data_IF_255584670940
#
_entry.id   IF_255584670940
#
_cell.length_a   1.000
_cell.length_b   1.000
_cell.length_c   1.000
_cell.angle_alpha   90.00
_cell.angle_beta   90.00
_cell.angle_gamma   90.00
#
_symmetry.space_group_name_H-M   'P 1'
#
loop_
_entity.id
_entity.type
_entity.pdbx_description
1 polymer ?
#
# COMPACT_ATOMS: atom_id res chain seq x y z
N UNK A 1 -10.92 -37.18 -7.36
CA UNK A 1 -10.32 -35.86 -5.80
C UNK A 1 -9.32 -35.75 -6.92
N UNK A 2 -7.79 -36.03 -7.46
CA UNK A 2 -6.75 -35.54 -7.99
C UNK A 2 -7.18 -34.29 -9.21
N UNK A 3 -8.07 -34.85 -10.08
CA UNK A 3 -8.34 -34.15 -11.17
C UNK A 3 -9.17 -33.04 -10.78
N UNK A 4 -10.04 -32.90 -10.23
CA UNK A 4 -10.68 -30.99 -9.58
C UNK A 4 -9.71 -30.45 -8.77
N UNK A 5 -8.81 -30.80 -7.93
CA UNK A 5 -7.93 -30.18 -7.50
C UNK A 5 -6.78 -29.82 -8.05
N UNK A 6 -6.71 -30.66 -9.10
CA UNK A 6 -5.55 -29.56 -9.80
C UNK A 6 -6.02 -28.86 -11.10
N UNK A 7 -7.42 -28.86 -11.23
CA UNK A 7 -8.07 -27.97 -12.43
C UNK A 7 -8.40 -26.54 -10.97
N UNK A 8 -8.47 -26.89 -9.75
CA UNK A 8 -8.79 -25.61 -8.96
C UNK A 8 -7.76 -25.05 -8.73
N UNK A 9 -6.47 -25.81 -8.91
CA UNK A 9 -5.18 -25.05 -8.49
C UNK A 9 -4.95 -24.37 -10.19
N UNK A 10 -4.93 -24.72 -10.90
CA UNK A 10 -4.92 -24.14 -12.29
C UNK A 10 -5.59 -22.80 -12.66
N UNK A 11 -6.56 -22.71 -11.79
CA UNK A 11 -7.52 -21.96 -12.13
C UNK A 11 -7.03 -20.80 -11.53
N UNK A 12 -6.53 -21.11 -9.89
CA UNK A 12 -6.15 -19.93 -9.05
C UNK A 12 -4.59 -19.64 -9.35
N UNK A 13 -3.85 -20.37 -9.98
CA UNK A 13 -2.75 -20.29 -10.64
C UNK A 13 -2.79 -18.85 -12.20
N UNK A 14 -3.70 -18.75 -12.40
CA UNK A 14 -4.52 -18.15 -13.86
C UNK A 14 -5.16 -16.70 -13.70
N UNK A 15 -5.48 -17.20 -12.05
CA UNK A 15 -6.75 -15.67 -11.96
C UNK A 15 -5.89 -13.85 -12.36
N UNK A 16 -4.72 -13.90 -12.68
CA UNK A 16 -3.88 -12.39 -12.83
C UNK A 16 -3.22 -13.11 -13.88
N UNK A 17 -3.59 -13.94 -14.66
CA UNK A 17 -2.62 -13.63 -16.32
C UNK A 17 -3.19 -12.17 -17.04
N UNK A 18 -1.76 -11.99 -17.33
CA UNK A 18 -2.20 -10.73 -18.08
C UNK A 18 -1.89 -9.71 -17.50
N UNK A 19 -2.21 -9.41 -16.17
CA UNK A 19 -2.42 -8.29 -15.08
C UNK A 19 -0.92 -7.52 -14.86
N UNK A 20 -1.07 -6.58 -14.87
CA UNK A 20 -0.08 -5.88 -14.20
C UNK A 20 -0.29 -5.27 -12.68
N UNK A 21 1.04 -5.78 -11.84
CA UNK A 21 0.78 -5.25 -10.10
C UNK A 21 2.00 -4.10 -9.71
N UNK A 22 1.65 -2.97 -9.30
CA UNK A 22 2.75 -2.36 -8.33
C UNK A 22 2.98 -2.57 -7.48
N UNK A 23 3.71 -3.10 -6.19
CA UNK A 23 3.51 -2.99 -4.80
C UNK A 23 4.92 -2.25 -4.26
N UNK A 24 4.11 -1.29 -3.61
CA UNK A 24 5.77 -0.59 -2.67
C UNK A 24 5.88 -1.17 -1.66
N UNK A 25 7.14 -0.45 -0.78
CA UNK A 25 7.93 -1.50 0.45
C UNK A 25 7.61 -3.31 -0.38
N UNK A 26 8.01 -3.55 -0.90
CA UNK A 26 7.75 -5.53 -1.67
C UNK A 26 9.21 -5.82 -1.07
N UNK A 27 10.39 -5.31 -0.71
CA UNK A 27 11.43 -5.55 -0.66
C UNK A 27 12.06 -6.85 0.88
N UNK A 28 10.72 -6.46 1.88
CA UNK A 28 10.62 -7.40 2.90
C UNK A 28 8.83 -7.49 3.90
N UNK A 29 8.69 -8.84 4.37
CA UNK A 29 7.54 -8.60 5.06
C UNK A 29 6.46 -8.96 4.93
N UNK A 30 5.08 -8.13 4.72
CA UNK A 30 4.10 -8.01 4.17
C UNK A 30 4.05 -7.75 2.36
N UNK A 31 4.87 -6.70 2.04
CA UNK A 31 4.93 -6.36 0.97
C UNK A 31 5.09 -7.59 -0.54
N UNK A 32 6.26 -7.64 0.37
CA UNK A 32 7.02 -9.01 -0.51
C UNK A 32 6.41 -10.53 -0.40
N UNK A 33 5.59 -10.61 0.41
CA UNK A 33 4.54 -11.69 0.40
C UNK A 33 3.18 -11.41 -0.46
N UNK A 34 2.83 -10.05 -0.05
CA UNK A 34 1.64 -9.58 -1.79
C UNK A 34 2.25 -9.48 -2.82
N UNK A 35 3.72 -9.44 -3.36
CA UNK A 35 4.15 -9.65 -4.59
C UNK A 35 4.44 -11.08 -5.11
N UNK A 36 5.04 -11.71 -4.16
CA UNK A 36 4.65 -13.21 -3.79
C UNK A 36 3.80 -13.90 -4.72
N UNK A 37 2.80 -13.85 -3.69
CA UNK A 37 1.13 -14.09 -3.82
C UNK A 37 0.78 -13.42 -5.35
N UNK A 38 0.59 -12.33 -5.69
CA UNK A 38 0.04 -11.52 -7.02
C UNK A 38 1.09 -12.48 -7.97
N UNK A 39 2.20 -12.87 -8.29
CA UNK A 39 3.02 -13.49 -9.00
C UNK A 39 2.59 -15.09 -9.38
N UNK A 40 1.67 -15.83 -8.03
CA UNK A 40 1.87 -17.13 -7.84
C UNK A 40 0.58 -17.06 -8.97
N UNK A 41 -0.45 -16.24 -8.61
CA UNK A 41 -1.77 -16.13 -9.67
C UNK A 41 -1.09 -15.48 -10.79
N UNK A 42 -0.48 -15.41 -11.45
CA UNK A 42 0.32 -15.45 -12.49
C UNK A 42 -0.01 -13.84 -13.23
N UNK A 43 0.21 -13.13 -12.16
CA UNK A 43 0.40 -10.99 -12.38
C UNK A 43 1.72 -10.94 -12.87
N UNK A 44 1.80 -9.98 -13.93
CA UNK A 44 3.26 -9.35 -13.81
C UNK A 44 3.73 -8.40 -12.58
N UNK A 45 4.28 -8.60 -11.47
CA UNK A 45 4.63 -8.21 -10.38
C UNK A 45 5.83 -7.54 -10.41
N UNK A 46 5.80 -5.67 -10.45
CA UNK A 46 6.89 -4.58 -10.32
C UNK A 46 7.21 -4.45 -8.78
N UNK A 47 7.99 -4.80 -8.15
CA UNK A 47 8.43 -4.67 -6.78
C UNK A 47 8.97 -2.66 -6.89
N UNK A 48 8.44 -2.38 -5.33
CA UNK A 48 9.44 -1.38 -4.98
C UNK A 48 10.22 -1.20 -4.23
N UNK A 49 11.11 -0.31 -3.64
CA UNK A 49 11.68 -0.67 -3.04
C UNK A 49 12.87 0.54 -2.86
N UNK A 50 13.88 0.55 -1.97
CA UNK A 50 15.00 2.01 -1.76
C UNK A 50 16.02 1.42 -1.99
N UNK A 51 16.51 0.13 -2.15
CA UNK A 51 17.98 -0.40 -2.79
C UNK A 51 17.71 -1.35 -3.62
N UNK A 52 18.50 -1.29 -4.55
CA UNK A 52 19.03 -1.98 -5.64
C UNK A 52 19.00 -3.63 -5.37
N UNK A 53 19.73 -3.76 -4.58
CA UNK A 53 20.57 -5.26 -3.97
C UNK A 53 19.39 -6.04 -3.54
N UNK A 54 18.34 -5.45 -2.57
CA UNK A 54 17.83 -5.56 -1.71
C UNK A 54 16.27 -6.26 -2.42
N UNK A 55 15.84 -5.50 -4.22
CA UNK A 55 14.70 -5.66 -4.47
C UNK A 55 15.27 -6.76 -5.96
N UNK A 56 17.00 -7.00 -6.11
CA UNK A 56 16.91 -8.32 -6.54
C UNK A 56 16.63 -9.67 -5.76
N UNK A 57 17.35 -9.57 -4.44
CA UNK A 57 17.21 -10.57 -3.35
C UNK A 57 15.92 -10.59 -3.36
N UNK A 58 15.44 -10.42 -3.27
CA UNK A 58 13.37 -10.05 -2.83
C UNK A 58 12.70 -10.62 -4.15
N UNK A 59 13.27 -10.25 -5.69
CA UNK A 59 12.96 -11.14 -6.59
C UNK A 59 13.55 -12.55 -7.00
N UNK A 60 14.59 -12.66 -6.41
CA UNK A 60 15.20 -14.19 -6.75
C UNK A 60 14.67 -15.19 -5.71
N UNK A 61 14.49 -14.33 -3.64
CA UNK A 61 13.54 -15.38 -2.91
C UNK A 61 12.16 -15.14 -3.28
N UNK A 62 11.56 -14.48 -3.92
CA UNK A 62 10.22 -15.20 -4.76
C UNK A 62 10.86 -16.08 -5.70
N UNK A 63 11.02 -15.77 -6.95
CA UNK A 63 11.12 -17.01 -7.82
C UNK A 63 11.87 -18.78 -6.68
N UNK A 64 12.78 -18.37 -6.23
CA UNK A 64 12.86 -19.75 -5.39
C UNK A 64 12.04 -20.30 -4.56
N UNK A 65 11.27 -19.35 -3.80
CA UNK A 65 10.15 -19.67 -2.90
C UNK A 65 8.43 -19.91 -3.29
N UNK A 66 8.51 -19.35 -4.77
CA UNK A 66 7.09 -19.21 -4.80
C UNK A 66 6.74 -20.63 -6.18
N UNK A 67 5.87 -21.37 -6.12
CA UNK A 67 5.43 -21.90 -6.90
C UNK A 67 4.74 -21.52 -7.91
N UNK A 68 5.38 -21.96 -9.35
CA UNK A 68 5.16 -21.09 -11.03
C UNK A 68 5.66 -20.14 -11.35
N UNK A 69 6.30 -19.61 -10.37
CA UNK A 69 6.88 -18.12 -10.55
C UNK A 69 7.91 -18.29 -11.35
N UNK A 70 7.64 -17.63 -12.79
CA UNK A 70 8.84 -17.85 -13.29
C UNK A 70 9.66 -16.02 -13.53
N UNK A 71 10.81 -15.90 -13.75
CA UNK A 71 11.64 -14.47 -13.59
C UNK A 71 11.08 -13.60 -14.69
N UNK A 72 10.69 -13.89 -15.80
CA UNK A 72 9.70 -12.71 -16.94
C UNK A 72 8.39 -12.44 -15.85
N UNK A 73 7.82 -13.15 -14.76
CA UNK A 73 6.53 -12.44 -14.34
C UNK A 73 7.12 -10.81 -12.95
N UNK A 74 8.07 -10.99 -12.97
CA UNK A 74 8.66 -9.88 -11.80
C UNK A 74 9.90 -9.63 -12.18
N UNK A 75 9.89 -7.98 -11.54
CA UNK A 75 10.64 -7.11 -12.33
C UNK A 75 10.36 -5.64 -10.99
N UNK A 76 11.57 -5.11 -10.80
CA UNK A 76 11.51 -3.63 -9.76
C UNK A 76 12.00 -2.72 -10.81
N UNK A 77 11.31 -1.82 -9.16
CA UNK A 77 12.02 -0.30 -9.81
C UNK A 77 12.41 0.24 -8.38
N UNK A 78 13.59 1.04 -8.57
CA UNK A 78 14.01 1.86 -7.49
C UNK A 78 13.39 2.82 -6.94
N UNK A 79 13.12 3.52 -5.94
CA UNK A 79 12.35 4.79 -5.30
C UNK A 79 12.49 4.77 -3.87
N UNK A 80 12.65 6.04 -3.27
CA UNK A 80 12.80 6.15 -1.63
C UNK A 80 11.12 7.27 -1.59
N UNK A 81 10.37 6.44 -0.79
CA UNK A 81 9.35 7.21 -1.08
C UNK A 81 9.08 8.52 0.00
N UNK A 82 9.96 8.78 0.84
CA UNK A 82 10.58 10.10 1.38
C UNK A 82 10.69 10.94 0.15
N UNK A 83 10.83 11.09 -0.39
CA UNK A 83 11.45 11.91 -1.55
C UNK A 83 10.06 12.16 -2.84
N UNK A 84 9.79 12.92 -3.29
CA UNK A 84 8.50 13.37 -4.29
C UNK A 84 9.20 13.62 -5.43
N UNK A 85 10.34 14.16 -5.26
CA UNK A 85 11.00 13.73 -7.08
C UNK A 85 11.57 12.34 -7.34
N UNK A 86 11.82 11.87 -6.40
CA UNK A 86 12.10 9.96 -6.65
C UNK A 86 10.93 9.16 -6.51
N UNK A 87 9.52 9.96 -6.19
CA UNK A 87 7.77 9.40 -6.02
C UNK A 87 7.11 9.12 -7.98
N UNK A 88 7.96 10.82 -8.13
CA UNK A 88 7.78 11.26 -9.45
C UNK A 88 8.51 10.23 -10.35
N UNK A 89 9.74 10.24 -10.08
CA UNK A 89 10.66 9.17 -11.31
C UNK A 89 9.81 8.19 -11.29
N UNK A 90 9.82 7.38 -10.03
CA UNK A 90 9.14 6.23 -10.27
C UNK A 90 8.00 5.78 -11.04
N UNK A 91 7.18 7.00 -10.68
CA UNK A 91 5.74 6.88 -11.17
C UNK A 91 6.01 6.86 -13.59
N UNK A 92 7.65 7.99 -13.74
CA UNK A 92 7.76 7.71 -15.21
C UNK A 92 8.31 7.34 -15.46
N UNK A 93 9.08 6.12 -14.88
CA UNK A 93 9.67 4.84 -15.37
C UNK A 93 8.86 4.05 -15.36
N UNK A 94 7.82 3.22 -14.57
CA UNK A 94 6.78 2.68 -14.88
C UNK A 94 5.57 3.17 -15.91
N UNK A 95 5.20 3.96 -16.21
CA UNK A 95 4.81 4.73 -17.21
C UNK A 95 5.71 4.35 -18.74
N UNK A 96 6.59 4.52 -18.57
CA UNK A 96 7.62 4.71 -19.92
C UNK A 96 7.96 3.37 -20.14
N UNK A 97 7.56 2.23 -19.29
CA UNK A 97 7.59 0.64 -19.54
C UNK A 97 6.38 -0.31 -19.71
N UNK A 98 5.02 0.56 -19.20
CA UNK A 98 3.65 -0.10 -18.98
C UNK A 98 2.77 0.65 -19.45
N UNK A 99 1.98 0.41 -20.25
CA UNK A 99 0.79 1.47 -21.06
C UNK A 99 -0.59 1.08 -19.73
N UNK A 100 -0.15 0.27 -18.96
CA UNK A 100 -1.91 -0.34 -18.05
C UNK A 100 -1.42 -0.73 -16.89
N UNK A 101 -2.12 -0.43 -15.66
CA UNK A 101 -2.15 -0.78 -14.51
C UNK A 101 -2.93 -1.48 -13.67
N UNK A 102 -3.11 -2.67 -13.55
CA UNK A 102 -4.36 -3.01 -12.81
C UNK A 102 -4.42 -2.90 -11.52
N UNK A 103 -3.56 -2.81 -11.23
CA UNK A 103 -3.44 -3.79 -9.26
C UNK A 103 -2.21 -2.57 -8.93
N UNK A 104 -2.48 -1.27 -7.98
CA UNK A 104 -1.19 -0.66 -6.97
C UNK A 104 -1.51 -1.05 -6.15
N UNK A 105 -0.96 -1.27 -5.12
CA UNK A 105 -1.07 -1.67 -3.82
C UNK A 105 0.36 -0.98 -2.85
N UNK A 106 -0.11 0.30 -2.40
CA UNK A 106 0.22 1.10 -1.56
C UNK A 106 0.27 0.42 -0.24
N UNK A 107 1.89 -0.19 -0.24
CA UNK A 107 2.05 -0.79 0.88
C UNK A 107 3.06 -0.60 1.81
N UNK A 108 4.06 0.26 0.97
CA UNK A 108 5.22 0.79 2.22
C UNK A 108 4.48 1.84 3.28
N UNK A 109 5.30 1.67 4.44
CA UNK A 109 4.91 2.40 5.28
C UNK A 109 6.42 2.29 5.96
N UNK A 110 6.43 3.30 7.26
CA UNK A 110 7.41 3.67 8.55
C UNK A 110 6.80 4.10 9.60
N UNK A 111 7.43 3.40 10.90
CA UNK A 111 6.85 3.85 11.98
C UNK A 111 8.46 4.75 12.16
N UNK A 112 8.46 6.56 12.88
CA UNK A 112 9.30 7.04 13.31
C UNK A 112 8.84 7.81 14.77
N UNK A 113 10.08 6.96 15.36
CA UNK A 113 9.55 7.81 17.02
C UNK A 113 9.96 9.01 17.69
N UNK A 114 11.05 9.59 16.78
CA UNK A 114 11.39 11.50 16.92
C UNK A 114 11.14 11.92 15.52
N UNK A 115 10.53 12.72 15.40
CA UNK A 115 10.05 13.81 14.41
C UNK A 115 11.58 13.72 13.55
N UNK A 116 11.07 13.78 12.72
CA UNK A 116 12.35 13.93 11.32
C UNK A 116 11.78 14.20 10.05
N UNK A 117 12.42 15.03 9.64
CA UNK A 117 12.04 16.07 7.82
C UNK A 117 12.54 14.85 6.93
N UNK A 118 11.56 14.71 5.71
CA UNK A 118 12.33 14.32 5.00
C UNK A 118 13.14 15.70 4.02
N UNK A 119 13.42 15.59 2.83
CA UNK A 119 14.25 16.16 2.07
C UNK A 119 13.54 17.36 1.52
N UNK A 120 12.24 16.97 1.37
CA UNK A 120 11.15 17.67 1.24
C UNK A 120 10.37 18.67 1.71
N UNK A 121 10.88 18.86 3.69
CA UNK A 121 10.61 19.43 4.31
C UNK A 121 9.42 18.90 5.06
N UNK A 122 8.82 17.82 5.11
CA UNK A 122 7.67 16.97 5.15
C UNK A 122 8.04 16.10 6.61
N UNK A 123 6.96 15.89 7.41
CA UNK A 123 7.34 15.15 8.19
C UNK A 123 7.50 13.23 8.12
N UNK A 124 8.28 12.60 8.53
CA UNK A 124 8.72 11.60 7.59
C UNK A 124 7.99 10.39 7.48
N UNK A 125 6.40 10.51 8.76
CA UNK A 125 5.70 9.50 9.23
C UNK A 125 4.31 10.05 7.73
N UNK A 126 4.04 11.32 7.69
CA UNK A 126 2.80 11.66 6.83
C UNK A 126 3.86 11.50 5.54
N UNK A 127 4.86 11.82 5.12
CA UNK A 127 5.15 11.92 3.65
C UNK A 127 5.50 10.43 2.99
N UNK A 128 6.15 9.68 3.87
CA UNK A 128 5.99 8.20 3.53
C UNK A 128 4.63 7.28 3.47
N UNK A 129 3.92 7.66 4.75
CA UNK A 129 2.86 6.66 4.91
C UNK A 129 1.19 6.95 4.03
N UNK A 130 1.50 8.43 3.78
CA UNK A 130 0.40 8.91 3.03
C UNK A 130 0.28 9.75 1.72
N UNK A 131 1.10 10.76 2.01
CA UNK A 131 1.59 11.78 0.75
C UNK A 131 2.32 11.29 -0.35
N UNK A 132 3.01 9.88 0.00
CA UNK A 132 3.77 9.23 -1.11
C UNK A 132 3.01 8.35 -1.89
N UNK A 133 1.50 7.32 -1.43
CA UNK A 133 1.05 6.72 -1.83
C UNK A 133 -0.10 7.85 -2.57
N UNK A 134 -0.33 8.89 -1.80
CA UNK A 134 -1.00 10.11 -2.58
C UNK A 134 -0.72 10.47 -3.80
N UNK A 135 0.75 11.09 -4.04
CA UNK A 135 0.95 11.55 -5.32
C UNK A 135 1.68 10.16 -6.18
N UNK A 136 1.72 9.51 -6.14
CA UNK A 136 1.98 8.30 -6.47
C UNK A 136 0.91 7.60 -8.00
N UNK A 137 -0.56 7.30 -6.69
CA UNK A 137 -1.92 7.36 -7.62
C UNK A 137 -1.96 8.43 -8.20
N UNK A 138 -2.54 9.33 -7.94
CA UNK A 138 -1.95 10.32 -8.73
C UNK A 138 -1.62 10.48 -10.33
N UNK A 139 -0.50 10.00 -10.05
CA UNK A 139 0.61 10.10 -11.66
C UNK A 139 0.37 8.94 -12.06
N UNK A 140 -0.43 7.86 -11.12
CA UNK A 140 -0.26 6.41 -11.95
C UNK A 140 -2.50 6.11 -12.39
N UNK A 141 -2.75 7.55 -12.20
CA UNK A 141 -3.99 7.19 -12.44
C UNK A 141 -4.84 6.65 -13.65
N UNK A 142 -3.61 7.71 -15.12
CA UNK A 142 -4.02 7.46 -15.92
C UNK A 142 -3.57 6.36 -16.55
N UNK A 143 -2.43 5.53 -15.86
CA UNK A 143 -2.41 4.24 -16.31
C UNK A 143 -3.25 2.81 -15.82
N UNK A 144 -4.10 3.53 -14.39
CA UNK A 144 -4.98 2.67 -13.65
C UNK A 144 -6.12 2.73 -14.36
N UNK A 145 -6.87 4.01 -15.26
CA UNK A 145 -8.26 3.80 -16.18
C UNK A 145 -7.96 2.99 -17.29
N UNK A 146 -6.54 3.11 -17.83
CA UNK A 146 -6.31 2.22 -19.06
C UNK A 146 -6.38 0.45 -18.75
N UNK A 147 -6.25 0.23 -17.51
CA UNK A 147 -5.95 -0.97 -17.43
C UNK A 147 -7.56 -1.69 -16.82
N UNK A 148 -8.69 -0.40 -16.45
CA UNK A 148 -9.94 -0.74 -15.61
C UNK A 148 -10.18 -2.08 -16.36
N UNK A 149 -10.87 -3.12 -15.59
CA UNK A 149 -11.10 -3.26 -13.88
C UNK A 149 -9.74 -3.24 -13.47
N UNK A 150 -9.43 -1.65 -12.61
CA UNK A 150 -8.32 -2.12 -12.11
C UNK A 150 -8.57 -1.89 -10.42
N UNK A 151 -7.57 -2.12 -9.67
CA UNK A 151 -7.58 -2.03 -8.39
C UNK A 151 -6.55 -0.97 -7.30
N UNK A 152 -6.98 -0.30 -5.97
CA UNK A 152 -5.82 0.12 -5.71
C UNK A 152 -6.33 -0.05 -4.23
N UNK A 153 -5.06 -0.62 -3.86
CA UNK A 153 -4.93 -1.43 -2.15
C UNK A 153 -4.34 -0.73 -1.35
N UNK A 154 -4.86 -0.14 -0.62
CA UNK A 154 -3.79 1.09 0.54
C UNK A 154 -3.83 0.55 1.87
N UNK A 155 -2.48 -0.03 2.22
CA UNK A 155 -2.48 -0.07 3.77
C UNK A 155 -2.36 0.74 4.73
N UNK A 156 -3.40 0.52 5.75
CA UNK A 156 -4.31 1.35 7.12
C UNK A 156 -3.41 0.33 8.27
N UNK A 157 -4.56 0.45 9.35
CA UNK A 157 -4.07 0.21 10.73
C UNK A 157 -5.14 0.71 11.78
N UNK A 158 -5.14 -0.65 12.48
CA UNK A 158 -6.34 -0.28 13.64
C UNK A 158 -5.23 1.26 14.53
N UNK A 159 -4.68 1.70 14.40
CA UNK A 159 -3.72 2.75 14.68
C UNK A 159 -4.70 4.05 14.49
N UNK A 160 -5.36 4.16 13.55
CA UNK A 160 -6.39 4.61 13.52
C UNK A 160 -7.69 5.11 14.36
N UNK A 161 -8.05 4.00 15.35
CA UNK A 161 -8.48 4.14 15.72
C UNK A 161 -9.01 5.08 16.96
N UNK A 162 -8.05 6.07 17.54
CA UNK A 162 -6.85 6.52 18.66
C UNK A 162 -6.84 8.22 18.23
N UNK A 163 -7.36 8.39 17.06
CA UNK A 163 -6.45 9.87 16.13
C UNK A 163 -7.83 10.03 15.25
N UNK A 164 -7.31 11.86 15.69
CA UNK A 164 -8.16 12.45 14.53
C UNK A 164 -7.40 12.96 13.39
N UNK A 165 -7.43 13.44 12.36
CA UNK A 165 -6.54 14.61 11.41
C UNK A 165 -6.57 16.57 12.54
N UNK A 166 -5.42 16.62 13.06
CA UNK A 166 -4.79 17.62 13.38
C UNK A 166 -4.60 18.48 11.86
N UNK A 167 -5.45 19.09 11.52
CA UNK A 167 -5.27 20.63 10.80
C UNK A 167 -4.49 21.47 10.45
N UNK A 168 -4.50 21.85 11.94
CA UNK A 168 -3.85 22.82 12.23
C UNK A 168 -2.43 22.83 12.40
N UNK A 169 -2.17 21.30 13.06
CA UNK A 169 -0.50 20.53 12.79
C UNK A 169 -0.38 19.81 12.12
N UNK A 170 -0.78 19.26 10.98
CA UNK A 170 -0.70 18.68 9.98
C UNK A 170 0.63 17.26 10.13
N UNK A 171 1.61 18.28 10.42
CA UNK A 171 3.29 17.83 10.15
C UNK A 171 3.36 17.36 11.90
N UNK A 172 2.76 17.98 12.71
CA UNK A 172 3.17 17.73 14.24
C UNK A 172 4.66 18.63 14.47
N UNK A 173 4.37 19.61 14.17
CA UNK A 173 5.78 20.95 15.10
C UNK A 173 5.75 21.00 16.31
N UNK A 174 4.44 20.62 17.02
CA UNK A 174 4.32 21.32 18.04
C UNK A 174 4.53 20.04 18.65
N UNK A 175 4.46 19.49 19.59
CA UNK A 175 4.28 18.54 20.70
C UNK A 175 3.96 16.94 20.00
N UNK A 176 5.41 16.68 19.27
CA UNK A 176 5.33 15.14 18.11
C UNK A 176 5.29 13.77 19.03
N UNK A 177 4.43 12.64 18.87
CA UNK A 177 4.60 11.44 19.16
C UNK A 177 4.46 11.20 18.07
N UNK A 178 5.44 9.73 17.82
CA UNK A 178 5.46 8.79 16.50
C UNK A 178 3.96 8.27 16.59
N UNK A 179 3.20 7.57 17.67
CA UNK A 179 2.82 6.97 17.99
C UNK A 179 1.14 7.57 17.36
N UNK A 180 0.99 8.98 17.72
CA UNK A 180 -0.04 9.86 17.15
C UNK A 180 0.58 10.32 15.62
N UNK A 181 1.79 10.15 14.89
CA UNK A 181 2.02 10.59 13.89
C UNK A 181 1.63 9.40 13.24
N UNK A 182 1.62 8.38 13.44
CA UNK A 182 1.58 7.00 12.70
C UNK A 182 0.24 6.60 12.72
N UNK A 183 -0.73 6.80 14.12
CA UNK A 183 -2.12 6.41 13.70
C UNK A 183 -3.08 7.49 12.40
N UNK A 184 -2.29 8.92 12.85
CA UNK A 184 -2.91 9.88 12.43
C UNK A 184 -2.11 9.72 10.38
N UNK A 185 -1.31 9.25 10.09
CA UNK A 185 -1.34 8.77 8.84
C UNK A 185 -2.02 7.37 8.76
N UNK A 186 -2.27 6.48 9.46
CA UNK A 186 -3.16 5.92 8.90
C UNK A 186 -4.50 6.13 8.74
N UNK A 187 -5.32 6.97 9.62
CA UNK A 187 -6.15 7.37 9.24
C UNK A 187 -6.43 8.09 8.32
N UNK A 188 -5.62 8.48 8.12
CA UNK A 188 -5.71 10.13 6.40
C UNK A 188 -5.45 8.80 5.28
N UNK A 189 -4.95 7.43 5.62
CA UNK A 189 -5.04 6.84 4.53
C UNK A 189 -6.48 5.76 4.13
N UNK A 190 -7.54 6.29 5.00
CA UNK A 190 -8.65 5.82 5.13
C UNK A 190 -9.73 7.04 4.35
N UNK A 191 -9.26 7.78 5.02
CA UNK A 191 -10.20 9.38 4.27
C UNK A 191 -9.58 9.05 2.78
N UNK A 192 -8.39 9.13 2.83
CA UNK A 192 -8.17 8.96 0.98
C UNK A 192 -8.27 8.43 0.45
N UNK A 193 -8.48 6.98 1.17
CA UNK A 193 -9.39 6.06 0.05
C UNK A 193 -10.88 6.22 0.00
N UNK A 194 -11.54 6.98 1.18
CA UNK A 194 -13.10 7.28 0.56
C UNK A 194 -12.90 8.19 -0.12
N UNK A 195 -12.79 9.33 -0.44
CA UNK A 195 -12.38 10.18 -0.99
C UNK A 195 -11.97 9.75 -2.60
N UNK A 196 -10.92 9.50 -2.85
CA UNK A 196 -10.63 8.33 -3.87
C UNK A 196 -11.55 8.24 -4.31
N UNK A 197 -11.99 6.91 -4.05
CA UNK A 197 -13.21 5.99 -4.21
C UNK A 197 -14.39 6.76 -4.31
N UNK A 198 -14.99 8.16 -4.15
CA UNK A 198 -15.89 8.72 -4.84
C UNK A 198 -15.84 9.39 -5.85
N UNK A 199 -14.36 9.98 -5.98
CA UNK A 199 -13.87 10.74 -7.44
C UNK A 199 -13.53 9.86 -8.46
N UNK A 200 -13.41 8.33 -8.32
CA UNK A 200 -13.46 7.30 -9.39
C UNK A 200 -14.24 6.78 -9.74
N UNK A 201 -15.98 7.21 -9.53
CA UNK A 201 -17.20 6.59 -9.71
C UNK A 201 -17.07 6.64 -11.40
N UNK A 202 -17.67 5.80 -11.46
CA UNK A 202 -17.77 5.27 -13.20
C UNK A 202 -16.38 5.01 -14.00
N UNK A 203 -15.32 5.46 -13.32
CA UNK A 203 -14.54 4.88 -14.21
C UNK A 203 -13.64 3.25 -14.56
N UNK A 204 -14.41 2.32 -13.67
CA UNK A 204 -14.19 1.24 -13.33
C UNK A 204 -12.67 0.95 -12.34
N UNK A 205 -12.17 1.75 -11.93
CA UNK A 205 -11.27 1.83 -10.62
C UNK A 205 -11.43 1.43 -9.28
N UNK A 206 -11.74 0.82 -8.94
CA UNK A 206 -11.77 0.58 -7.13
C UNK A 206 -10.65 1.52 -6.59
N UNK A 207 -10.63 1.88 -5.05
CA UNK A 207 -10.06 1.73 -4.06
C UNK A 207 -10.29 1.82 -2.69
N UNK A 208 -10.06 0.71 -1.96
CA UNK A 208 -10.05 0.36 -0.62
C UNK A 208 -9.18 -0.28 -0.02
N UNK A 209 -8.81 -0.42 1.53
CA UNK A 209 -7.66 0.36 2.26
C UNK A 209 -8.44 -1.51 3.48
N UNK A 210 -6.58 -1.46 3.92
CA UNK A 210 -6.97 -2.24 4.82
C UNK A 210 -6.02 -2.46 6.35
N UNK A 211 -6.23 -3.58 6.98
CA UNK A 211 -5.47 -3.88 8.49
C UNK A 211 -4.61 -5.35 7.79
N UNK A 212 -3.42 -5.22 8.23
CA UNK A 212 -2.76 -6.08 7.76
C UNK A 212 -2.50 -7.47 8.79
N UNK A 213 -3.15 -7.03 10.24
CA UNK A 213 -2.95 -7.44 11.45
C UNK A 213 -1.98 -6.65 12.28
N UNK A 214 -1.33 -7.66 13.10
CA UNK A 214 -0.21 -7.49 14.34
C UNK A 214 0.95 -8.16 13.50
N UNK A 215 1.70 -7.56 12.45
CA UNK A 215 2.37 -8.35 11.59
C UNK A 215 4.12 -8.11 12.57
N UNK A 216 4.65 -9.14 12.35
CA UNK A 216 6.52 -9.22 12.97
C UNK A 216 6.64 -8.15 11.84
N UNK A 217 7.11 -7.03 11.72
CA UNK A 217 7.87 -6.48 10.35
C UNK A 217 8.65 -5.48 10.62
N UNK A 218 9.95 -5.30 9.79
CA UNK A 218 10.70 -4.43 10.27
C UNK A 218 10.64 -2.50 10.28
N UNK A 219 8.84 -2.56 10.60
CA UNK A 219 8.70 -0.91 11.01
C UNK A 219 9.29 -0.33 11.64
N UNK A 220 9.53 -0.76 12.97
CA UNK A 220 9.95 -0.22 14.13
C UNK A 220 11.89 -0.71 13.90
N UNK A 221 12.71 0.46 13.26
CA UNK A 221 14.06 -0.17 13.26
C UNK A 221 14.22 0.90 14.16
N UNK A 222 15.63 0.75 15.05
CA UNK A 222 16.53 1.81 15.83
C UNK A 222 15.71 2.64 17.15
N UNK A 223 14.70 2.30 17.53
CA UNK A 223 13.66 2.47 18.84
C UNK A 223 13.96 2.00 20.16
N UNK A 224 13.58 2.47 21.25
CA UNK A 224 13.40 1.48 22.93
C UNK A 224 12.17 0.67 22.41
N UNK A 225 11.19 1.07 21.49
CA UNK A 225 9.87 0.85 21.28
C UNK A 225 9.92 -0.48 20.33
N UNK A 226 11.36 -1.20 19.72
CA UNK A 226 11.73 -2.03 18.86
C UNK A 226 11.53 -3.37 20.00
N UNK A 227 11.82 -3.06 21.01
CA UNK A 227 12.67 -3.82 22.08
C UNK A 227 11.34 -4.15 23.12
N UNK A 228 9.97 -3.52 23.13
CA UNK A 228 8.74 -3.57 23.86
C UNK A 228 8.12 -4.31 22.61
N UNK A 229 8.15 -4.08 21.81
CA UNK A 229 7.37 -4.97 20.38
C UNK A 229 7.71 -6.16 20.47
N UNK A 230 9.26 -6.18 20.11
CA UNK A 230 10.30 -7.62 20.62
C UNK A 230 9.50 -8.75 21.58
N UNK A 231 9.30 -8.02 22.71
CA UNK A 231 8.86 -8.97 23.82
C UNK A 231 7.05 -9.05 23.50
N UNK A 232 6.66 -8.64 23.00
CA UNK A 232 5.26 -9.29 22.19
C UNK A 232 5.01 -10.27 21.12
N UNK A 233 6.40 -10.56 20.82
CA UNK A 233 6.32 -10.94 19.66
C UNK A 233 5.60 -12.61 19.41
N UNK A 234 5.47 -12.98 20.12
CA UNK A 234 4.28 -14.26 20.64
C UNK A 234 3.04 -14.13 19.94
N UNK A 235 2.46 -13.22 20.08
CA UNK A 235 0.86 -12.55 19.71
C UNK A 235 0.94 -11.87 18.06
N UNK A 236 2.24 -11.63 17.23
CA UNK A 236 2.05 -11.16 16.14
C UNK A 236 1.77 -12.19 14.79
N UNK A 237 1.42 -12.30 13.93
CA UNK A 237 0.91 -13.04 12.80
C UNK A 237 1.96 -12.55 12.13
N UNK A 238 1.82 -13.84 10.87
CA UNK A 238 3.03 -14.06 9.91
C UNK A 238 3.20 -12.85 9.14
N UNK A 239 3.72 -12.92 8.29
CA UNK A 239 3.70 -11.29 7.20
C UNK A 239 2.52 -12.32 6.01
N UNK A 240 2.47 -13.92 5.74
CA UNK A 240 1.73 -14.29 4.79
C UNK A 240 0.49 -13.90 5.52
N UNK A 241 -0.17 -14.17 6.67
CA UNK A 241 -1.32 -14.04 7.15
C UNK A 241 -1.11 -12.33 6.68
N UNK A 242 -0.91 -11.64 7.40
CA UNK A 242 -0.66 -9.95 6.74
C UNK A 242 -1.07 -9.53 5.48
N UNK A 243 -0.18 -10.66 4.68
CA UNK A 243 -0.62 -10.22 2.97
C UNK A 243 -2.22 -10.91 2.72
N UNK A 244 -2.83 -11.38 3.21
CA UNK A 244 -3.94 -12.22 2.65
C UNK A 244 -4.91 -11.62 2.58
N UNK A 245 -5.33 -10.17 2.92
CA UNK A 245 -6.16 -9.43 2.93
C UNK A 245 -6.12 -8.75 1.69
N UNK A 246 -4.83 -8.15 1.63
CA UNK A 246 -4.08 -7.25 0.14
C UNK A 246 -4.70 -8.25 -0.82
N UNK A 247 -3.73 -9.33 -1.03
CA UNK A 247 -4.27 -10.56 -2.22
C UNK A 247 -5.63 -10.88 -2.16
N UNK A 248 -6.62 -10.49 -1.56
CA UNK A 248 -7.97 -10.65 -1.59
C UNK A 248 -8.56 -9.45 -1.94
N UNK A 249 -7.87 -8.44 -1.54
CA UNK A 249 -8.44 -7.03 -2.47
C UNK A 249 -7.97 -6.88 -3.97
N UNK A 250 -6.87 -7.32 -4.06
CA UNK A 250 -6.23 -7.45 -5.41
C UNK A 250 -6.43 -8.32 -6.79
N UNK A 251 -7.11 -9.41 -6.30
CA UNK A 251 -7.65 -10.63 -7.21
C UNK A 251 -8.67 -11.53 -6.93
N UNK A 252 -9.43 -11.21 -6.03
CA UNK A 252 -11.02 -11.80 -5.68
C UNK A 252 -12.10 -11.04 -6.18
N UNK A 253 -13.16 -11.67 -6.83
CA UNK A 253 -13.97 -11.61 -7.67
C UNK A 253 -15.00 -11.24 -7.25
N UNK A 254 -15.34 -11.53 -5.46
CA UNK A 254 -16.00 -11.06 -4.38
C UNK A 254 -16.08 -9.90 -4.09
N UNK A 255 -14.83 -9.12 -4.09
CA UNK A 255 -14.71 -7.69 -4.28
C UNK A 255 -15.26 -7.01 -5.32
N UNK A 256 -15.26 -7.23 -5.97
CA UNK A 256 -15.49 -6.48 -7.84
C UNK A 256 -16.67 -5.52 -7.53
N UNK A 257 -16.04 -4.12 -7.62
CA UNK A 257 -17.11 -2.87 -7.77
C UNK A 257 -17.07 -2.44 -6.78
N UNK A 258 -16.52 -3.20 -5.55
CA UNK A 258 -16.13 -2.70 -3.79
C UNK A 258 -15.09 -1.64 -3.89
N UNK A 259 -15.48 -0.13 -3.09
CA UNK A 259 -14.62 0.87 -2.98
C UNK A 259 -14.83 1.42 -2.03
N UNK A 260 -13.88 2.20 -1.53
CA UNK A 260 -13.50 3.44 -0.47
C UNK A 260 -14.11 2.45 0.75
N UNK A 261 -13.63 1.12 0.75
CA UNK A 261 -14.00 0.44 2.41
C UNK A 261 -12.82 0.05 2.71
N UNK A 262 -12.83 -0.19 4.08
CA UNK A 262 -12.02 -0.76 5.38
C UNK A 262 -11.83 -2.03 5.63
N UNK A 263 -11.03 -2.85 5.27
CA UNK A 263 -10.85 -4.44 5.24
C UNK A 263 -9.57 -5.37 6.81
N UNK A 264 -10.15 -5.90 7.36
CA UNK A 264 -9.91 -6.90 8.20
C UNK A 264 -10.07 -8.19 8.02
N UNK A 265 -8.73 -9.33 7.67
CA UNK A 265 -9.16 -10.39 7.47
C UNK A 265 -10.43 -10.46 6.24
N UNK A 266 -10.05 -10.46 5.07
CA UNK A 266 -10.59 -10.28 4.61
C UNK A 266 -12.28 -9.87 4.24
N UNK A 267 -12.85 -9.46 5.60
CA UNK A 267 -13.93 -9.10 5.95
C UNK A 267 -13.87 -7.23 6.18
N UNK A 268 -15.08 -6.55 5.25
CA UNK A 268 -15.59 -5.59 5.10
C UNK A 268 -15.76 -5.09 6.85
N UNK A 269 -14.93 -3.84 7.51
CA UNK A 269 -15.70 -3.54 9.04
C UNK A 269 -15.53 -2.17 9.22
N UNK A 270 -16.76 -1.94 9.68
CA UNK A 270 -16.59 -0.10 10.02
C UNK A 270 -15.15 0.39 10.40
N UNK A 271 -14.61 1.60 10.13
CA UNK A 271 -13.29 2.01 10.83
C UNK A 271 -14.18 2.64 11.90
N UNK A 272 -12.78 3.81 12.18
CA UNK A 272 -13.95 4.53 13.24
C UNK A 272 -14.08 5.87 12.78
N UNK A 273 -15.24 6.40 13.90
CA UNK A 273 -16.41 7.34 13.34
C UNK A 273 -15.22 8.52 12.60
N UNK A 274 -14.14 9.21 12.88
CA UNK A 274 -13.35 10.12 12.06
C UNK A 274 -13.05 9.73 10.66
N UNK A 275 -13.02 8.64 10.59
CA UNK A 275 -12.68 8.21 8.90
C UNK A 275 -13.84 8.33 7.96
N UNK A 276 -15.30 8.49 8.94
CA UNK A 276 -16.56 8.88 7.79
C UNK A 276 -16.94 10.35 7.95
N UNK A 277 -15.59 11.14 8.50
CA UNK A 277 -15.93 12.46 8.32
C UNK A 277 -16.09 12.94 6.65
N UNK A 278 -16.59 13.48 5.91
CA UNK A 278 -16.17 13.76 4.46
C UNK A 278 -16.08 15.18 4.23
N UNK A 279 -16.09 15.68 4.84
CA UNK A 279 -15.71 17.26 5.17
C UNK A 279 -13.99 16.98 5.58
N UNK A 280 -13.76 16.21 6.20
CA UNK A 280 -12.11 15.28 6.95
C UNK A 280 -11.32 15.13 5.58
N UNK A 281 -12.09 14.21 4.78
CA UNK A 281 -11.63 13.58 3.50
C UNK A 281 -11.20 14.64 2.55
N UNK A 282 -12.12 15.54 2.09
CA UNK A 282 -11.91 16.68 1.01
C UNK A 282 -10.59 17.66 1.87
N UNK A 283 -10.80 18.35 3.19
CA UNK A 283 -9.66 18.92 3.24
C UNK A 283 -8.14 18.37 3.57
N UNK A 284 -8.25 17.23 3.98
CA UNK A 284 -7.08 16.28 3.51
C UNK A 284 -6.81 15.99 2.37
N UNK A 285 -7.41 16.19 1.37
CA UNK A 285 -7.86 15.55 -0.02
C UNK A 285 -6.68 17.22 -0.71
N UNK A 286 -7.20 18.01 -0.05
CA UNK A 286 -6.74 19.46 -0.45
C UNK A 286 -5.19 19.67 -0.26
N UNK A 287 -5.00 19.26 1.19
CA UNK A 287 -3.89 19.40 1.48
C UNK A 287 -2.65 18.81 1.42
N UNK A 288 -3.49 17.53 0.73
CA UNK A 288 -2.60 16.55 0.17
C UNK A 288 -2.45 17.24 -1.03
N UNK A 289 -2.93 17.61 -1.66
CA UNK A 289 -2.58 18.21 -3.68
C UNK A 289 -1.34 19.08 -3.39
N UNK A 290 -1.86 20.10 -1.94
CA UNK A 290 -1.06 21.39 -1.74
C UNK A 290 1.04 20.82 -1.58
N UNK A 291 0.52 19.85 -0.75
CA UNK A 291 1.74 19.46 0.09
C UNK A 291 2.53 18.69 -1.03
N UNK A 292 1.66 18.10 -2.21
CA UNK A 292 3.11 17.22 -3.11
C UNK A 292 2.90 17.95 -4.43
N UNK A 293 2.02 19.21 -4.92
CA UNK A 293 1.71 20.01 -6.01
C UNK A 293 1.21 19.51 -7.16
N UNK A 294 0.47 18.67 -6.74
CA UNK A 294 -0.32 18.31 -7.83
C UNK A 294 -1.73 18.73 -8.26
N UNK A 295 -2.12 19.75 -7.26
CA UNK A 295 -3.33 20.92 -7.18
C UNK A 295 -3.22 21.87 -8.28
N UNK A 296 -2.06 21.91 -9.05
CA UNK A 296 -1.78 23.21 -9.69
C UNK A 296 -2.05 22.67 -11.60
N UNK A 297 -2.60 21.83 -11.74
CA UNK A 297 -3.01 21.48 -12.86
C UNK A 297 -4.29 21.54 -13.78
#
# INVERSE_FOLDING_TARGET
>A
MLAGELQMYDNIMMMMEGKTCLVTGSTSGIGKEIAAGLAEMGARVVLVGRSREKCEAAVQEIITAARGVSAGLLSYLVADLSSQESVRRLAKEFAGSHDRLHVLVNNAGVFVSKRELTADGIECTLAVNHLAPFLLTSLLLGRLKAGAPSRIVTTSSVAHRRVTIDFDDLQMNKNYSGIRAYGQSKLANILFTRELARRLQGTGVTANCFHPGAVRTNLVRGSAYGLVWGAASVFFTSPQKGADTAIYLASSSEVEGVSGEYFVKRKQVRASDAAYDDNAAERLWRASEQLTGTGQA
#
